data_IF_402718004527
#
_entry.id   IF_402718004527
#
_cell.length_a   1.000
_cell.length_b   1.000
_cell.length_c   1.000
_cell.angle_alpha   90.00
_cell.angle_beta   90.00
_cell.angle_gamma   90.00
#
_symmetry.space_group_name_H-M   'P 1'
#
loop_
_entity.id
_entity.type
_entity.pdbx_description
1 polymer ?
#
# COMPACT_ATOMS: atom_id res chain seq x y z
N UNK A 1 7.54 -1.74 -58.93
CA UNK A 1 8.43 -0.85 -58.43
C UNK A 1 8.98 -0.42 -57.03
N UNK A 2 8.92 -1.08 -56.05
CA UNK A 2 8.73 -0.35 -54.98
C UNK A 2 9.48 1.27 -54.82
N UNK A 3 8.69 2.32 -54.75
CA UNK A 3 8.93 3.80 -54.68
C UNK A 3 9.96 4.16 -53.69
N UNK A 4 10.98 5.16 -53.58
CA UNK A 4 11.36 5.70 -52.27
C UNK A 4 10.40 6.30 -51.68
N UNK A 5 9.47 7.21 -52.57
CA UNK A 5 8.34 8.30 -51.67
C UNK A 5 7.25 6.84 -51.30
N UNK A 6 7.32 5.87 -51.48
CA UNK A 6 6.22 4.82 -50.67
C UNK A 6 6.99 4.73 -49.49
N UNK A 7 8.32 4.43 -49.11
CA UNK A 7 9.22 3.83 -48.08
C UNK A 7 8.86 4.97 -47.34
N UNK A 8 9.51 6.47 -47.85
CA UNK A 8 9.01 7.35 -47.00
C UNK A 8 7.79 7.93 -46.48
N UNK A 9 6.66 7.74 -47.15
CA UNK A 9 6.02 7.77 -46.51
C UNK A 9 5.44 6.96 -45.41
N UNK A 10 5.11 5.94 -45.66
CA UNK A 10 5.59 4.58 -44.53
C UNK A 10 6.35 4.81 -43.35
N UNK A 11 7.30 5.15 -43.65
CA UNK A 11 8.36 5.89 -42.40
C UNK A 11 7.58 6.73 -41.42
N UNK A 12 7.49 7.56 -42.11
CA UNK A 12 6.58 8.75 -41.92
C UNK A 12 5.33 8.72 -40.58
N UNK A 13 4.07 7.92 -41.28
CA UNK A 13 3.00 7.45 -41.03
C UNK A 13 3.89 6.39 -39.61
N UNK A 14 4.16 5.88 -39.60
CA UNK A 14 5.11 4.97 -38.81
C UNK A 14 5.74 5.73 -37.38
N UNK A 15 6.50 6.96 -37.57
CA UNK A 15 7.17 7.53 -36.97
C UNK A 15 5.76 9.00 -35.75
N UNK A 16 4.55 9.70 -36.51
CA UNK A 16 3.61 9.66 -35.79
C UNK A 16 2.88 8.36 -35.47
N UNK A 17 2.83 7.30 -35.68
CA UNK A 17 1.86 7.13 -34.80
C UNK A 17 2.79 6.42 -33.47
N UNK A 18 3.70 6.45 -33.84
CA UNK A 18 4.95 5.84 -32.64
C UNK A 18 4.58 6.89 -31.65
N UNK A 19 4.78 8.13 -31.88
CA UNK A 19 4.43 9.46 -31.09
C UNK A 19 3.37 9.22 -30.33
N UNK A 20 2.23 9.47 -31.29
CA UNK A 20 0.99 9.03 -30.36
C UNK A 20 0.55 8.26 -29.58
N UNK A 21 1.15 6.90 -29.95
CA UNK A 21 1.46 5.60 -29.26
C UNK A 21 1.80 6.16 -27.73
N UNK A 22 3.00 6.84 -27.99
CA UNK A 22 3.69 7.28 -26.87
C UNK A 22 3.37 8.44 -26.10
N UNK A 23 2.52 9.06 -26.68
CA UNK A 23 2.03 9.82 -25.66
C UNK A 23 0.68 9.61 -24.88
N UNK A 24 -0.28 8.94 -25.85
CA UNK A 24 -1.34 7.60 -24.63
C UNK A 24 -1.00 7.00 -23.39
N UNK A 25 0.20 6.23 -23.94
CA UNK A 25 1.46 5.65 -22.69
C UNK A 25 1.47 6.69 -21.10
N UNK A 26 2.29 7.38 -21.78
CA UNK A 26 2.24 8.48 -20.76
C UNK A 26 1.34 9.52 -19.98
N UNK A 27 0.65 9.55 -21.03
CA UNK A 27 -1.27 10.30 -20.26
C UNK A 27 -1.40 8.78 -19.43
N UNK A 28 -1.94 7.43 -20.03
CA UNK A 28 -2.17 6.51 -18.94
C UNK A 28 -1.18 6.15 -17.64
N UNK A 29 0.25 6.63 -18.12
CA UNK A 29 1.05 6.32 -16.66
C UNK A 29 0.40 7.92 -16.04
N UNK A 30 0.50 9.06 -16.17
CA UNK A 30 0.11 10.18 -15.31
C UNK A 30 -0.77 9.63 -14.55
N UNK A 31 -2.17 9.21 -14.96
CA UNK A 31 -3.15 8.95 -14.52
C UNK A 31 -3.36 8.02 -13.64
N UNK A 32 -2.27 6.88 -13.56
CA UNK A 32 -2.12 6.04 -13.00
C UNK A 32 -1.44 6.36 -11.62
N UNK A 33 -0.18 7.50 -12.21
CA UNK A 33 0.40 7.52 -10.42
C UNK A 33 -0.71 8.18 -9.93
N UNK A 34 -1.51 9.63 -10.46
CA UNK A 34 -2.58 10.25 -10.08
C UNK A 34 -3.51 9.34 -8.92
N UNK A 35 -3.75 8.40 -9.75
CA UNK A 35 -5.21 7.09 -9.11
C UNK A 35 -4.59 6.86 -7.91
N UNK A 36 -2.98 6.65 -7.62
CA UNK A 36 -2.43 6.12 -6.75
C UNK A 36 -1.78 6.76 -5.42
N UNK A 37 -1.75 8.22 -6.28
CA UNK A 37 -1.74 9.42 -4.72
C UNK A 37 -3.25 9.47 -4.18
N UNK A 38 -4.50 9.20 -5.14
CA UNK A 38 -6.29 9.07 -4.72
C UNK A 38 -6.15 8.10 -3.84
N UNK A 39 -5.61 7.07 -4.13
CA UNK A 39 -5.82 6.15 -3.15
C UNK A 39 -4.99 6.28 -1.77
N UNK A 40 -3.54 6.71 -1.87
CA UNK A 40 -3.19 6.79 -0.62
C UNK A 40 -3.44 8.00 0.28
N UNK A 41 -4.48 9.26 -0.71
CA UNK A 41 -4.99 9.85 0.43
C UNK A 41 -6.65 9.54 0.42
N UNK A 42 -7.37 8.39 0.35
CA UNK A 42 -8.63 7.58 0.66
C UNK A 42 -8.02 7.18 2.21
N UNK A 43 -7.10 6.12 1.74
CA UNK A 43 -6.41 5.21 3.39
C UNK A 43 -5.65 6.43 4.27
N UNK A 44 -5.37 6.95 3.94
CA UNK A 44 -5.02 8.10 5.06
C UNK A 44 -6.37 8.96 5.48
N UNK A 45 -7.56 9.33 5.02
CA UNK A 45 -8.37 9.50 5.24
C UNK A 45 -9.74 8.24 6.52
N UNK A 46 -9.62 7.51 5.59
CA UNK A 46 -10.14 6.59 6.53
C UNK A 46 -9.78 5.87 7.70
N UNK A 47 -7.93 6.07 8.11
CA UNK A 47 -7.33 5.90 9.43
C UNK A 47 -7.67 7.12 10.09
N UNK A 48 -7.74 8.71 9.49
CA UNK A 48 -8.20 9.81 10.29
C UNK A 48 -9.62 9.43 10.82
N UNK A 49 -10.73 9.18 10.09
CA UNK A 49 -12.01 9.21 10.32
C UNK A 49 -12.35 7.78 11.72
N UNK A 50 -11.71 6.74 11.43
CA UNK A 50 -11.44 5.74 12.32
C UNK A 50 -10.89 6.70 13.77
N UNK A 51 -9.71 7.72 13.86
CA UNK A 51 -9.33 7.60 14.57
C UNK A 51 -10.49 9.00 15.76
N UNK A 52 -10.96 9.63 14.58
CA UNK A 52 -11.85 10.98 15.38
C UNK A 52 -12.86 10.02 15.78
N UNK A 53 -13.47 8.98 15.28
CA UNK A 53 -14.28 8.29 15.29
C UNK A 53 -14.49 7.57 16.80
N UNK A 54 -13.42 7.13 17.33
CA UNK A 54 -13.09 6.62 18.37
C UNK A 54 -12.84 7.44 19.67
N UNK A 55 -11.87 8.90 19.07
CA UNK A 55 -11.37 9.53 19.42
C UNK A 55 -13.25 10.44 20.27
N UNK A 56 -14.34 10.80 19.72
CA UNK A 56 -15.51 11.48 20.08
C UNK A 56 -16.94 10.37 20.51
N UNK A 57 -16.20 8.95 20.01
CA UNK A 57 -17.46 8.17 20.29
C UNK A 57 -17.04 6.69 20.53
N UNK A 58 -15.61 6.38 21.36
CA UNK A 58 -14.79 5.12 21.50
C UNK A 58 -15.12 4.93 22.89
N UNK A 59 -15.94 5.73 23.53
CA UNK A 59 -16.66 4.98 25.16
C UNK A 59 -17.87 5.02 25.16
N UNK A 60 -18.57 5.60 24.14
CA UNK A 60 -20.14 4.79 24.13
C UNK A 60 -20.31 4.52 22.46
N UNK A 61 -19.94 3.49 21.29
CA UNK A 61 -20.07 3.21 19.94
C UNK A 61 -21.09 2.79 20.24
N UNK A 62 -22.47 3.05 19.25
CA UNK A 62 -23.32 2.89 18.72
C UNK A 62 -23.49 1.40 17.32
N UNK A 63 -24.18 0.54 17.85
CA UNK A 63 -24.62 -0.22 16.75
C UNK A 63 -23.35 -1.64 16.08
N UNK A 64 -22.90 -1.16 14.53
CA UNK A 64 -21.88 -2.14 14.40
C UNK A 64 -20.85 -1.37 14.48
N UNK A 65 -20.26 -0.61 15.56
CA UNK A 65 -19.06 0.05 15.41
C UNK A 65 -18.47 -0.50 17.12
N UNK A 66 -19.39 -1.17 17.82
CA UNK A 66 -19.35 -1.47 19.26
C UNK A 66 -17.92 -2.63 19.48
N UNK A 67 -18.23 -3.52 18.98
CA UNK A 67 -16.86 -4.36 18.68
C UNK A 67 -15.82 -4.04 18.08
N UNK A 68 -15.39 -3.03 17.25
CA UNK A 68 -14.43 -2.62 16.66
C UNK A 68 -13.61 -1.42 17.88
N UNK A 69 -14.83 -0.48 18.01
CA UNK A 69 -13.91 0.22 19.69
C UNK A 69 -13.63 -0.60 20.66
N UNK A 70 -14.62 -1.89 21.44
CA UNK A 70 -14.03 -2.34 21.87
C UNK A 70 -12.51 -3.05 21.76
N UNK A 71 -12.43 -3.93 20.48
CA UNK A 71 -11.08 -4.40 20.13
C UNK A 71 -9.97 -3.14 20.42
N UNK A 72 -10.17 -2.05 19.86
CA UNK A 72 -9.42 -0.89 19.92
C UNK A 72 -9.18 -0.70 21.24
N UNK A 73 -10.11 -0.34 21.91
CA UNK A 73 -9.58 -0.35 23.51
C UNK A 73 -8.74 -1.64 24.31
N UNK A 74 -8.99 -3.06 23.87
CA UNK A 74 -8.50 -4.08 24.73
C UNK A 74 -6.87 -3.75 23.96
N UNK A 75 -7.02 -3.30 22.66
CA UNK A 75 -5.48 -3.80 22.39
C UNK A 75 -4.41 -2.31 22.91
N UNK A 76 -4.98 -1.40 23.22
CA UNK A 76 -4.38 0.24 24.05
C UNK A 76 -4.19 -0.66 25.34
N UNK A 77 -5.14 -1.21 25.82
CA UNK A 77 -5.08 -1.74 27.50
C UNK A 77 -3.86 -2.46 27.22
N UNK A 78 -3.99 -3.36 26.18
CA UNK A 78 -2.47 -4.65 25.86
C UNK A 78 -1.05 -3.82 25.75
N UNK A 79 -1.04 -3.09 24.87
CA UNK A 79 0.09 -2.01 24.77
C UNK A 79 0.56 -1.35 26.05
N UNK A 80 -0.19 -1.13 26.89
CA UNK A 80 0.10 -0.31 28.61
C UNK A 80 0.56 -1.12 29.10
N UNK A 81 -0.28 -2.27 29.15
CA UNK A 81 0.68 -3.96 30.34
C UNK A 81 1.88 -4.48 29.49
N UNK A 82 2.24 -4.25 28.10
CA UNK A 82 3.00 -4.73 27.58
C UNK A 82 4.38 -3.63 27.88
N UNK A 83 3.72 -2.45 27.53
CA UNK A 83 5.17 -1.48 27.86
C UNK A 83 5.03 -1.34 29.32
N UNK A 84 4.52 -1.58 30.34
CA UNK A 84 4.50 -1.91 31.83
C UNK A 84 5.74 -3.11 32.13
N UNK A 85 5.40 -4.12 31.36
CA UNK A 85 6.30 -5.39 31.58
C UNK A 85 7.65 -5.31 31.02
N UNK A 86 7.80 -4.37 30.18
CA UNK A 86 8.94 -3.77 29.59
C UNK A 86 9.61 -2.83 30.26
N UNK A 87 9.04 -2.05 30.90
CA UNK A 87 9.69 -1.14 31.85
C UNK A 87 10.05 -1.65 33.09
N UNK A 88 9.72 -2.58 33.70
CA UNK A 88 9.62 -3.92 34.79
C UNK A 88 10.99 -4.66 34.77
N UNK A 89 11.25 -5.01 32.74
CA UNK A 89 12.38 -6.17 32.71
C UNK A 89 13.80 -5.32 32.40
N UNK A 90 13.31 -4.19 32.04
CA UNK A 90 14.40 -3.22 31.93
C UNK A 90 14.62 -2.54 33.04
N UNK A 91 14.11 -2.30 34.22
CA UNK A 91 14.87 -2.07 35.25
C UNK A 91 15.19 -3.08 36.18
N UNK A 92 14.92 -4.13 36.05
CA UNK A 92 15.02 -5.30 36.50
C UNK A 92 16.50 -6.23 36.08
N UNK A 93 16.98 -5.58 34.83
CA UNK A 93 18.11 -6.17 33.99
C UNK A 93 19.27 -5.16 33.85
N UNK A 94 18.81 -3.88 34.27
CA UNK A 94 19.64 -2.92 34.36
C UNK A 94 20.40 -2.45 32.81
N UNK A 95 19.62 -2.71 31.85
CA UNK A 95 19.49 -2.18 30.31
C UNK A 95 19.36 -0.89 30.56
N UNK A 96 20.27 -0.26 29.85
CA UNK A 96 20.51 0.87 29.81
C UNK A 96 19.98 1.05 28.06
N UNK A 97 19.50 2.08 27.68
CA UNK A 97 18.76 2.51 25.85
C UNK A 97 19.63 2.88 25.49
N UNK A 98 21.35 2.17 25.47
CA UNK A 98 22.08 2.61 25.37
C UNK A 98 22.72 2.17 24.45
N UNK A 99 21.19 1.52 23.09
CA UNK A 99 21.39 1.66 21.85
C UNK A 99 22.54 2.27 20.98
N UNK A 100 23.63 1.85 21.29
CA UNK A 100 25.08 2.75 19.90
C UNK A 100 24.42 3.72 19.28
N UNK A 101 24.41 5.49 20.46
CA UNK A 101 24.05 6.55 18.76
C UNK A 101 25.28 6.90 17.96
N UNK A 102 25.83 5.82 17.44
CA UNK A 102 26.73 5.47 15.88
C UNK A 102 25.97 5.14 15.01
N UNK A 103 26.34 6.20 13.98
CA UNK A 103 25.04 6.09 12.85
C UNK A 103 26.18 4.59 11.80
N UNK A 104 26.29 3.99 12.63
CA UNK A 104 27.53 2.88 11.78
C UNK A 104 26.58 1.08 12.01
N UNK A 105 25.29 1.32 12.37
CA UNK A 105 24.42 0.10 12.28
C UNK A 105 23.29 0.03 10.91
N UNK A 106 24.06 0.74 10.54
CA UNK A 106 23.08 -0.17 8.73
C UNK A 106 23.35 -1.63 8.53
N UNK A 107 22.27 -1.58 9.01
CA UNK A 107 21.78 -3.27 8.93
C UNK A 107 20.74 -2.99 7.64
N UNK A 108 21.20 -2.84 6.33
CA UNK A 108 20.84 -2.97 5.18
C UNK A 108 20.39 -4.29 5.17
N UNK A 109 18.60 -4.37 5.44
CA UNK A 109 18.10 -5.73 5.07
C UNK A 109 17.95 -5.95 3.18
N UNK A 110 19.22 -6.03 2.65
CA UNK A 110 18.33 -6.29 0.99
C UNK A 110 16.85 -7.39 1.16
N UNK A 111 16.03 -6.63 1.42
CA UNK A 111 15.01 -7.45 1.11
C UNK A 111 14.63 -8.05 -0.49
N UNK A 112 15.16 -9.16 -0.56
CA UNK A 112 15.40 -9.34 -2.29
C UNK A 112 13.66 -9.74 -2.58
N UNK A 113 13.57 -8.93 -3.87
CA UNK A 113 11.84 -9.01 -3.96
C UNK A 113 11.68 -10.59 -4.07
N UNK A 114 10.35 -11.18 -3.67
CA UNK A 114 9.84 -12.26 -3.47
C UNK A 114 9.65 -12.55 -5.01
N UNK A 115 9.75 -13.35 -6.15
CA UNK A 115 9.09 -13.51 -7.14
C UNK A 115 7.30 -14.05 -7.39
N UNK A 116 6.92 -13.39 -7.81
CA UNK A 116 5.53 -13.76 -7.69
C UNK A 116 5.09 -14.94 -8.07
N UNK A 117 4.02 -15.78 -6.76
CA UNK A 117 3.63 -16.67 -6.69
C UNK A 117 2.71 -16.67 -8.10
N UNK A 118 2.84 -18.29 -8.59
CA UNK A 118 1.98 -18.72 -9.69
C UNK A 118 0.43 -18.74 -10.09
N UNK A 119 0.25 -18.10 -10.97
CA UNK A 119 -1.82 -18.29 -11.03
C UNK A 119 -2.36 -19.36 -10.40
N UNK A 120 -3.30 -19.31 -9.76
CA UNK A 120 -4.28 -20.13 -8.85
C UNK A 120 -5.19 -20.34 -9.96
N UNK A 121 -5.73 -21.20 -10.61
CA UNK A 121 -6.90 -21.85 -11.71
C UNK A 121 -8.06 -21.62 -11.64
N UNK A 122 -8.59 -20.41 -12.33
CA UNK A 122 -10.20 -20.46 -11.96
C UNK A 122 -10.71 -21.30 -12.16
N UNK A 123 -11.82 -21.87 -11.24
CA UNK A 123 -12.44 -22.63 -11.45
C UNK A 123 -13.96 -22.02 -12.43
N UNK A 124 -14.05 -22.74 -13.49
CA UNK A 124 -14.89 -22.19 -14.81
C UNK A 124 -16.68 -22.06 -14.05
N UNK A 125 -17.38 -20.81 -14.49
CA UNK A 125 -18.50 -20.38 -13.87
C UNK A 125 -19.46 -21.99 -14.99
N UNK A 126 -20.66 -22.79 -14.05
CA UNK A 126 -21.50 -23.43 -14.63
C UNK A 126 -22.38 -22.93 -15.16
N UNK A 127 -22.96 -23.01 -16.37
CA UNK A 127 -23.84 -22.37 -17.25
C UNK A 127 -25.29 -22.59 -16.48
N UNK A 128 -26.67 -22.03 -16.42
CA UNK A 128 -27.58 -22.57 -16.16
C UNK A 128 -28.23 -23.20 -17.08
N UNK A 129 -28.45 -24.64 -17.51
CA UNK A 129 -29.28 -25.04 -18.02
C UNK A 129 -31.03 -24.12 -18.52
N UNK A 130 -30.99 -24.25 -19.91
CA UNK A 130 -32.51 -23.93 -19.94
C UNK A 130 -33.12 -24.95 -19.78
#
# INVERSE_FOLDING_TARGET
MFSFDELKSRALDLTQSGVAKAKELTDVAKLNIANSTEEDNIRKAYIELGKLYYAERGMAPEGAYAALCERITASKQKIEENRAKISEIKAANDVSDDVCGCGCCSAETEVAPEEPASPVEDPKPEEPRQ
#
